data_IF_105972351743
#
_entry.id   IF_105972351743
#
_cell.length_a   1.000
_cell.length_b   1.000
_cell.length_c   1.000
_cell.angle_alpha   90.00
_cell.angle_beta   90.00
_cell.angle_gamma   90.00
#
_symmetry.space_group_name_H-M   'P 1'
#
loop_
_entity.id
_entity.type
_entity.pdbx_description
1 polymer ?
#
# COMPACT_ATOMS: atom_id res chain seq x y z
N UNK A 1 -5.81 -8.63 -20.40
CA UNK A 1 -6.94 -8.22 -20.12
C UNK A 1 -7.41 -8.18 -19.03
N UNK A 2 -7.65 -7.12 -18.29
CA UNK A 2 -7.58 -6.66 -16.98
C UNK A 2 -8.66 -6.75 -16.60
N UNK A 3 -9.68 -7.91 -16.13
CA UNK A 3 -11.27 -8.11 -14.90
C UNK A 3 -11.21 -6.88 -14.93
N UNK A 4 -12.51 -6.19 -14.80
CA UNK A 4 -12.88 -5.09 -14.51
C UNK A 4 -14.05 -5.64 -13.58
N UNK A 5 -13.48 -6.03 -12.50
CA UNK A 5 -14.84 -6.44 -11.18
C UNK A 5 -15.66 -5.38 -10.49
N UNK A 6 -16.84 -6.00 -10.48
CA UNK A 6 -18.06 -4.81 -10.05
C UNK A 6 -17.54 -5.26 -8.05
N UNK A 7 -17.44 -3.46 -7.87
CA UNK A 7 -17.16 -2.58 -6.77
C UNK A 7 -18.26 -3.60 -5.47
N UNK A 8 -18.32 -4.21 -4.44
CA UNK A 8 -19.31 -4.43 -4.01
C UNK A 8 -19.80 -3.42 -3.22
N UNK A 9 -21.26 -2.92 -3.01
CA UNK A 9 -21.82 -1.64 -2.27
C UNK A 9 -20.94 -1.47 -1.16
N UNK A 10 -20.59 -2.32 -0.53
CA UNK A 10 -19.92 -1.86 1.02
C UNK A 10 -18.80 -1.21 0.54
N UNK A 11 -18.29 -1.54 -0.41
CA UNK A 11 -16.91 -1.06 -0.84
C UNK A 11 -17.21 0.66 -1.32
N UNK A 12 -17.82 0.33 -2.36
CA UNK A 12 -18.40 1.71 -2.71
C UNK A 12 -18.58 2.59 -2.02
N UNK A 13 -19.58 2.51 -0.68
CA UNK A 13 -19.68 3.31 0.62
C UNK A 13 -18.62 4.26 1.08
N UNK A 14 -17.30 3.50 0.83
CA UNK A 14 -16.05 4.25 1.70
C UNK A 14 -15.94 5.43 0.28
N UNK A 15 -15.85 5.21 -0.62
CA UNK A 15 -15.58 6.28 -1.67
C UNK A 15 -16.70 7.30 -1.73
N UNK A 16 -18.00 6.83 -1.36
CA UNK A 16 -18.88 8.57 -1.50
C UNK A 16 -19.21 8.95 -0.56
N UNK A 17 -18.49 8.38 0.81
CA UNK A 17 -18.84 9.34 2.21
C UNK A 17 -17.28 10.12 2.42
N UNK A 18 -16.32 9.55 1.28
CA UNK A 18 -14.96 10.26 1.64
C UNK A 18 -15.23 12.00 1.40
N UNK A 19 -14.56 12.46 2.40
CA UNK A 19 -14.15 14.35 2.21
C UNK A 19 -12.93 14.39 2.46
N UNK A 20 -12.51 15.76 2.18
CA UNK A 20 -11.00 16.38 2.61
C UNK A 20 -10.83 16.02 4.19
N UNK A 21 -11.91 16.59 4.72
CA UNK A 21 -12.07 16.55 6.36
C UNK A 21 -12.29 15.06 6.96
N UNK A 22 -12.86 13.88 6.23
CA UNK A 22 -13.02 12.98 6.55
C UNK A 22 -12.74 11.65 5.81
N UNK A 23 -11.30 11.38 5.58
CA UNK A 23 -10.63 10.71 4.96
C UNK A 23 -11.11 9.47 5.85
N UNK A 24 -11.26 7.99 4.29
CA UNK A 24 -12.00 6.70 4.84
C UNK A 24 -10.72 6.12 4.65
N UNK A 25 -9.41 5.82 5.05
CA UNK A 25 -8.47 5.13 4.92
C UNK A 25 -8.15 4.20 6.46
N UNK A 26 -8.18 3.32 6.61
CA UNK A 26 -7.33 2.38 7.97
C UNK A 26 -5.89 2.34 7.88
N UNK A 27 -5.36 2.66 8.97
CA UNK A 27 -3.73 2.42 9.53
C UNK A 27 -3.90 0.96 10.50
N UNK A 28 -2.65 0.84 10.30
CA UNK A 28 -1.99 -0.15 11.31
C UNK A 28 -0.61 0.07 11.67
N UNK A 29 -0.28 0.16 13.05
CA UNK A 29 0.94 0.20 13.28
C UNK A 29 1.48 -1.52 14.14
N UNK A 30 2.40 -1.63 13.36
CA UNK A 30 3.39 -2.99 13.76
C UNK A 30 4.83 -2.31 14.76
N UNK A 31 4.88 -3.10 15.28
CA UNK A 31 6.63 -2.97 16.43
C UNK A 31 7.30 -4.43 16.13
N UNK A 32 8.14 -4.35 15.34
CA UNK A 32 9.26 -5.35 15.50
C UNK A 32 10.64 -5.13 15.99
N UNK A 33 11.03 -6.53 16.21
CA UNK A 33 12.39 -6.37 16.67
C UNK A 33 13.71 -6.88 15.57
N UNK A 34 14.80 -6.30 15.43
CA UNK A 34 15.81 -6.82 14.17
C UNK A 34 15.94 -8.48 14.90
N UNK A 35 16.26 -9.34 14.08
CA UNK A 35 16.95 -10.76 14.76
C UNK A 35 18.12 -10.18 15.42
N UNK A 36 18.39 -11.45 16.30
CA UNK A 36 19.54 -11.82 17.11
C UNK A 36 21.20 -11.44 16.17
N UNK A 37 21.11 -11.58 15.31
CA UNK A 37 22.36 -11.56 14.40
C UNK A 37 22.16 -10.99 13.33
N UNK A 38 20.88 -9.67 13.39
CA UNK A 38 21.11 -8.59 12.52
C UNK A 38 21.81 -7.58 12.44
N UNK A 39 23.09 -7.14 11.30
CA UNK A 39 23.35 -5.88 11.20
C UNK A 39 22.96 -4.47 11.42
N UNK A 40 23.82 -3.44 11.83
CA UNK A 40 23.01 -1.70 11.29
C UNK A 40 22.23 -1.60 10.56
N UNK A 41 22.71 -2.31 9.25
CA UNK A 41 22.00 -1.99 8.14
C UNK A 41 20.73 -2.83 8.12
N UNK A 42 20.21 -3.40 8.65
CA UNK A 42 19.13 -4.65 8.55
C UNK A 42 18.21 -4.04 8.07
N UNK A 43 17.68 -2.70 8.54
CA UNK A 43 16.12 -1.88 8.25
C UNK A 43 16.89 -1.74 6.65
N UNK A 44 17.79 -1.45 5.81
CA UNK A 44 18.10 -0.77 4.44
C UNK A 44 17.94 -1.89 4.06
N UNK A 45 18.60 -3.47 4.12
CA UNK A 45 18.48 -5.16 3.92
C UNK A 45 16.96 -5.09 3.25
N UNK A 46 16.28 -4.83 4.58
CA UNK A 46 14.68 -5.25 4.84
C UNK A 46 14.42 -4.43 3.88
N UNK A 47 14.17 -3.28 3.62
CA UNK A 47 13.13 -2.23 2.40
C UNK A 47 14.23 -2.37 1.10
N UNK A 48 15.31 -2.49 0.98
CA UNK A 48 15.54 -3.15 -0.51
C UNK A 48 15.13 -4.38 -0.92
N UNK A 49 14.69 -5.02 -0.11
CA UNK A 49 14.00 -7.00 -0.24
C UNK A 49 12.70 -6.56 -0.62
N UNK A 50 12.12 -5.73 0.45
CA UNK A 50 10.28 -5.16 0.11
C UNK A 50 10.34 -4.58 -1.67
N UNK A 51 11.03 -3.74 -1.24
CA UNK A 51 11.38 -3.12 -2.98
C UNK A 51 11.66 -3.89 -4.64
N UNK A 52 11.84 -5.05 -3.72
CA UNK A 52 12.67 -6.53 -4.88
C UNK A 52 11.45 -7.27 -5.37
N UNK A 53 9.97 -7.24 -4.49
CA UNK A 53 9.09 -8.07 -4.88
C UNK A 53 8.20 -7.60 -5.93
N UNK A 54 8.44 -8.95 -6.57
CA UNK A 54 7.52 -9.20 -7.47
C UNK A 54 6.03 -9.15 -7.77
N UNK A 55 5.56 -9.83 -7.18
CA UNK A 55 4.70 -10.46 -6.39
C UNK A 55 3.69 -9.98 -5.62
N UNK A 56 2.71 -9.14 -6.49
CA UNK A 56 1.70 -9.00 -5.59
C UNK A 56 0.51 -9.58 -5.28
N UNK A 57 -0.13 -9.05 -4.70
CA UNK A 57 -1.86 -9.94 -4.10
C UNK A 57 -2.84 -9.11 -5.00
N UNK A 58 -3.54 -9.83 -6.13
CA UNK A 58 -4.28 -8.81 -6.69
C UNK A 58 -5.41 -7.91 -6.07
N UNK A 59 -5.56 -7.97 -4.43
CA UNK A 59 -5.91 -6.71 -3.92
C UNK A 59 -5.67 -5.63 -3.61
N UNK A 60 -3.90 -5.30 -3.59
CA UNK A 60 -3.17 -4.91 -3.70
C UNK A 60 -3.28 -3.56 -5.28
N UNK A 61 -3.38 -4.57 -6.07
CA UNK A 61 -3.69 -4.33 -7.87
C UNK A 61 -4.99 -3.19 -7.94
N UNK A 62 -5.73 -3.34 -6.67
CA UNK A 62 -6.95 -2.64 -7.72
C UNK A 62 -7.02 -1.48 -7.05
N UNK A 63 -7.37 -0.52 -8.13
CA UNK A 63 -7.97 1.10 -8.53
C UNK A 63 -9.07 1.01 -8.60
N UNK A 64 -9.54 2.25 -7.85
CA UNK A 64 -11.17 2.78 -8.54
C UNK A 64 -11.20 2.88 -10.33
N UNK A 65 -12.07 2.42 -10.62
CA UNK A 65 -12.32 2.26 -12.11
C UNK A 65 -13.06 3.43 -12.52
N UNK A 66 -13.44 3.67 -14.12
CA UNK A 66 -14.46 4.71 -14.36
C UNK A 66 -15.38 3.71 -13.97
N UNK A 67 -17.28 4.62 -13.89
CA UNK A 67 -18.59 3.76 -13.76
C UNK A 67 -19.04 3.31 -15.29
N UNK A 68 -19.10 2.55 -15.48
CA UNK A 68 -19.54 1.56 -16.35
C UNK A 68 -20.84 2.22 -17.19
N UNK A 69 -21.48 2.75 -16.13
CA UNK A 69 -22.64 3.08 -16.62
C UNK A 69 -23.14 4.72 -15.67
N UNK A 70 -24.15 4.82 -16.67
CA UNK A 70 -25.05 6.35 -16.13
C UNK A 70 -25.78 5.69 -14.77
N UNK A 71 -26.13 4.80 -14.47
CA UNK A 71 -26.60 4.42 -13.15
C UNK A 71 -25.54 4.10 -11.78
N UNK A 72 -24.19 4.29 -12.01
CA UNK A 72 -23.41 5.18 -11.08
C UNK A 72 -22.43 3.94 -10.35
N UNK A 73 -22.55 2.94 -10.97
CA UNK A 73 -21.71 1.82 -9.90
C UNK A 73 -20.23 2.04 -10.25
N UNK A 74 -19.69 2.28 -9.28
CA UNK A 74 -17.94 1.87 -9.08
C UNK A 74 -17.81 0.87 -9.45
N UNK A 75 -16.52 0.51 -10.05
CA UNK A 75 -15.38 -0.70 -10.39
C UNK A 75 -13.95 -0.72 -10.09
N UNK A 76 -13.50 -1.74 -9.52
CA UNK A 76 -12.33 -2.24 -9.91
C UNK A 76 -11.51 -1.89 -11.42
N UNK A 77 -10.06 -1.56 -11.73
CA UNK A 77 -9.67 -1.72 -12.44
C UNK A 77 -8.21 -2.61 -11.75
N UNK A 78 -8.03 -3.61 -12.09
CA UNK A 78 -6.61 -4.80 -11.68
C UNK A 78 -5.48 -4.04 -12.75
N UNK A 79 -4.67 -3.58 -12.03
CA UNK A 79 -3.08 -3.36 -12.73
C UNK A 79 -2.43 -4.59 -13.28
N UNK A 80 -1.69 -4.85 -13.47
CA UNK A 80 -0.82 -5.53 -14.32
C UNK A 80 0.71 -5.10 -13.11
N UNK A 81 0.89 -4.53 -12.75
CA UNK A 81 2.22 -3.91 -12.18
C UNK A 81 1.47 -2.64 -11.37
N UNK A 82 2.22 -2.52 -10.01
CA UNK A 82 2.42 -1.52 -8.88
C UNK A 82 3.69 -0.85 -8.70
N UNK A 83 3.50 0.56 -8.98
CA UNK A 83 4.75 1.57 -8.75
C UNK A 83 5.04 1.43 -6.95
N UNK A 84 5.99 0.01 -6.69
CA UNK A 84 6.67 0.32 -5.20
C UNK A 84 6.84 1.07 -4.69
N UNK A 85 7.80 2.69 -5.36
CA UNK A 85 8.49 3.57 -5.23
C UNK A 85 7.32 4.81 -4.70
N UNK A 86 5.79 4.65 -5.00
CA UNK A 86 4.79 5.44 -4.69
C UNK A 86 4.21 4.80 -3.69
N UNK A 87 3.89 3.56 -3.03
CA UNK A 87 3.50 3.12 -2.55
C UNK A 87 4.11 2.65 -1.12
N UNK A 88 5.70 2.40 -1.67
CA UNK A 88 6.71 2.19 0.10
C UNK A 88 7.63 3.16 -0.19
N UNK A 89 7.55 3.61 1.22
CA UNK A 89 8.02 4.59 1.99
C UNK A 89 9.26 4.58 2.37
N UNK A 90 10.46 4.57 2.96
CA UNK A 90 11.29 4.87 4.01
C UNK A 90 11.13 6.02 4.20
N UNK A 91 11.06 6.16 5.89
CA UNK A 91 11.42 7.35 6.29
C UNK A 91 12.37 6.81 8.11
N UNK A 92 13.44 7.18 7.96
CA UNK A 92 14.58 7.08 8.64
C UNK A 92 15.38 8.32 9.01
N UNK A 93 15.61 8.39 10.24
CA UNK A 93 16.53 9.72 10.63
C UNK A 93 18.24 8.98 9.83
N UNK A 94 18.65 10.40 9.15
CA UNK A 94 20.52 10.48 8.90
C UNK A 94 20.91 9.20 10.06
N UNK A 95 21.77 8.75 9.69
CA UNK A 95 23.01 8.36 10.47
C UNK A 95 24.10 9.46 10.78
N UNK A 96 24.21 9.54 12.11
CA UNK A 96 24.13 8.57 13.39
C UNK A 96 22.55 8.50 14.05
N UNK A 97 21.82 9.68 13.80
CA UNK A 97 20.69 9.76 14.67
C UNK A 97 19.75 8.60 14.99
N UNK A 98 19.50 7.90 13.58
CA UNK A 98 18.67 6.73 13.42
C UNK A 98 19.06 5.42 14.05
N UNK A 99 19.74 5.30 14.40
CA UNK A 99 20.51 4.16 15.18
C UNK A 99 21.47 4.09 16.54
N UNK A 100 21.35 4.31 17.71
CA UNK A 100 22.37 4.41 18.57
C UNK A 100 22.64 3.28 19.64
N UNK A 101 21.78 2.37 19.14
CA UNK A 101 22.00 1.01 19.96
C UNK A 101 20.97 0.20 19.84
N UNK A 102 21.19 -0.03 18.11
CA UNK A 102 21.35 -1.35 17.74
C UNK A 102 22.42 -2.01 17.47
#
# INVERSE_FOLDING_TARGET
>A
MAGMPFMPVSDSMFLIGETREHPFHVGGLQLFKPPVDAGPDYAEVFYEQLMSTTEVSSDFRKRPGQPLAVMGNLTWIVDDEVDWEYHVRRSALPRPAGCVSC
#
